data_IF_609746886114
#
_entry.id   IF_609746886114
#
_cell.length_a   1.000
_cell.length_b   1.000
_cell.length_c   1.000
_cell.angle_alpha   90.00
_cell.angle_beta   90.00
_cell.angle_gamma   90.00
#
_symmetry.space_group_name_H-M   'P 1'
#
loop_
_entity.id
_entity.type
_entity.pdbx_description
1 polymer ?
#
# COMPACT_ATOMS: atom_id res chain seq x y z
N UNK A 1 -19.27 22.83 5.40
CA UNK A 1 -19.83 21.25 5.40
C UNK A 1 -18.61 20.43 4.60
N UNK A 2 -17.79 19.62 4.85
CA UNK A 2 -17.35 18.21 4.71
C UNK A 2 -16.52 18.03 6.24
N UNK A 3 -17.22 17.39 7.21
CA UNK A 3 -16.28 17.16 8.36
C UNK A 3 -16.28 15.66 8.31
N UNK A 4 -17.23 14.88 7.45
CA UNK A 4 -17.48 13.66 7.54
C UNK A 4 -16.61 12.55 7.17
N UNK A 5 -15.58 12.92 6.16
CA UNK A 5 -14.68 12.22 5.50
C UNK A 5 -13.21 11.94 6.71
N UNK A 6 -13.30 13.15 7.11
CA UNK A 6 -11.62 12.87 8.22
C UNK A 6 -12.20 11.90 9.31
N UNK A 7 -13.25 12.38 10.01
CA UNK A 7 -13.70 11.22 10.89
C UNK A 7 -13.56 9.92 11.01
N UNK A 8 -13.93 9.77 9.93
CA UNK A 8 -14.01 7.68 9.17
C UNK A 8 -12.51 7.24 9.03
N UNK A 9 -11.20 8.57 8.57
CA UNK A 9 -10.09 7.48 8.79
C UNK A 9 -9.79 7.57 9.97
N UNK A 10 -9.65 8.71 11.13
CA UNK A 10 -9.49 8.61 12.34
C UNK A 10 -10.08 7.29 13.43
N UNK A 11 -11.41 6.99 13.04
CA UNK A 11 -11.95 6.36 13.36
C UNK A 11 -11.58 4.98 13.55
N UNK A 12 -11.23 4.19 12.18
CA UNK A 12 -10.78 3.18 11.26
C UNK A 12 -9.41 2.79 12.56
N UNK A 13 -8.42 3.28 12.82
CA UNK A 13 -7.15 2.91 13.25
C UNK A 13 -7.25 2.71 15.02
N UNK A 14 -7.62 3.30 15.62
CA UNK A 14 -8.15 3.24 16.79
C UNK A 14 -8.92 2.36 16.56
N UNK A 15 -10.28 2.43 15.98
CA UNK A 15 -10.75 1.56 16.03
C UNK A 15 -10.51 -0.57 16.39
N UNK A 16 -9.75 -0.64 15.09
CA UNK A 16 -8.90 -1.94 15.33
C UNK A 16 -8.61 -2.57 16.49
N UNK A 17 -7.97 -2.13 17.42
CA UNK A 17 -7.24 -2.71 18.66
C UNK A 17 -8.41 -2.60 19.84
N UNK A 18 -9.19 -1.20 19.87
CA UNK A 18 -10.17 -1.26 20.54
C UNK A 18 -11.86 -1.64 20.69
N UNK A 19 -12.29 -1.52 19.13
CA UNK A 19 -13.01 -2.14 18.64
C UNK A 19 -12.90 -3.79 18.71
N UNK A 20 -11.64 -4.57 18.72
CA UNK A 20 -11.81 -5.97 19.10
C UNK A 20 -11.84 -6.00 20.57
N UNK A 21 -11.35 -4.97 21.87
CA UNK A 21 -11.13 -5.40 22.83
C UNK A 21 -12.88 -5.19 23.31
N UNK A 22 -13.11 -4.17 22.84
CA UNK A 22 -14.46 -3.74 22.80
C UNK A 22 -15.96 -4.56 22.62
N UNK A 23 -15.46 -5.56 21.53
CA UNK A 23 -16.40 -6.19 20.90
C UNK A 23 -15.93 -7.80 21.50
N UNK A 24 -15.09 -7.84 22.17
CA UNK A 24 -15.05 -9.05 22.98
C UNK A 24 -15.34 -8.64 24.28
N UNK A 25 -15.35 -7.64 24.84
CA UNK A 25 -16.02 -7.17 26.03
C UNK A 25 -17.61 -7.23 25.67
N UNK A 26 -18.03 -6.77 24.42
CA UNK A 26 -18.99 -6.65 24.47
C UNK A 26 -19.81 -7.93 23.54
N UNK A 27 -19.46 -9.00 23.14
CA UNK A 27 -19.63 -10.42 23.19
C UNK A 27 -19.64 -10.84 24.51
N UNK A 28 -18.95 -10.94 25.20
CA UNK A 28 -18.96 -11.38 26.40
C UNK A 28 -20.34 -11.24 27.30
N UNK A 29 -20.51 -9.51 27.58
CA UNK A 29 -21.63 -8.85 27.90
C UNK A 29 -23.11 -9.49 27.37
N UNK A 30 -23.01 -9.56 26.03
CA UNK A 30 -23.87 -9.85 24.79
C UNK A 30 -24.69 -11.53 25.31
N UNK A 31 -23.54 -12.21 25.29
CA UNK A 31 -23.78 -14.07 25.58
C UNK A 31 -24.01 -13.86 26.82
N UNK A 32 -24.07 -12.85 27.77
CA UNK A 32 -24.75 -13.23 29.43
C UNK A 32 -25.80 -12.49 29.28
N UNK A 33 -26.10 -11.33 28.46
CA UNK A 33 -27.27 -10.35 28.65
C UNK A 33 -28.52 -10.92 27.68
N UNK A 34 -28.16 -11.55 26.49
CA UNK A 34 -29.30 -12.04 25.79
C UNK A 34 -30.11 -12.94 26.34
N UNK A 35 -29.73 -13.73 27.21
CA UNK A 35 -30.95 -14.20 27.82
C UNK A 35 -31.88 -13.30 28.51
N UNK A 36 -31.68 -12.04 28.79
CA UNK A 36 -32.33 -11.11 29.98
C UNK A 36 -32.89 -9.92 29.29
N UNK A 37 -32.81 -9.55 28.00
CA UNK A 37 -32.99 -8.15 27.33
C UNK A 37 -34.23 -8.73 26.39
N UNK A 38 -35.43 -8.31 26.74
CA UNK A 38 -37.02 -7.82 26.13
C UNK A 38 -36.25 -6.63 24.93
N UNK A 39 -35.33 -6.97 23.90
CA UNK A 39 -35.12 -6.22 22.66
C UNK A 39 -36.81 -5.80 22.07
N UNK A 40 -37.89 -5.07 22.60
CA UNK A 40 -38.72 -4.55 22.44
C UNK A 40 -39.38 -3.96 20.85
N UNK A 41 -37.89 -3.71 20.10
CA UNK A 41 -38.18 -3.21 18.77
C UNK A 41 -37.58 -4.16 17.64
N UNK A 42 -38.14 -5.17 16.97
CA UNK A 42 -37.75 -6.11 15.91
C UNK A 42 -36.31 -5.61 14.87
N UNK A 43 -36.33 -4.10 14.72
CA UNK A 43 -35.44 -4.19 13.97
C UNK A 43 -33.73 -4.53 14.74
N UNK A 44 -33.87 -4.05 16.15
CA UNK A 44 -32.68 -4.25 17.02
C UNK A 44 -32.40 -6.07 17.31
N UNK A 45 -33.32 -6.44 17.27
CA UNK A 45 -33.69 -8.62 17.50
C UNK A 45 -32.56 -8.47 16.25
N UNK A 46 -33.22 -8.23 15.32
CA UNK A 46 -32.94 -9.03 14.05
C UNK A 46 -30.95 -8.44 13.62
N UNK A 47 -30.74 -7.38 14.13
CA UNK A 47 -29.32 -6.79 14.34
C UNK A 47 -28.59 -7.59 15.49
N UNK A 48 -28.86 -7.70 16.62
CA UNK A 48 -28.62 -8.25 17.50
C UNK A 48 -27.89 -9.66 16.98
N UNK A 49 -29.70 -10.42 16.27
CA UNK A 49 -29.12 -11.82 15.79
C UNK A 49 -28.17 -11.90 14.76
N UNK A 50 -27.90 -11.31 13.98
CA UNK A 50 -26.77 -10.93 12.94
C UNK A 50 -25.40 -10.81 13.37
N UNK A 51 -25.25 -9.96 14.47
CA UNK A 51 -24.24 -9.80 15.39
C UNK A 51 -23.91 -10.95 16.12
N UNK A 52 -24.72 -11.44 16.77
CA UNK A 52 -24.55 -13.04 17.55
C UNK A 52 -24.32 -14.58 16.73
N UNK A 53 -25.23 -14.13 15.63
CA UNK A 53 -24.24 -15.53 14.27
C UNK A 53 -22.97 -15.18 13.91
N UNK A 54 -21.80 -13.76 14.19
CA UNK A 54 -20.89 -13.79 13.51
C UNK A 54 -19.65 -14.75 14.25
N UNK A 55 -19.05 -15.23 13.74
CA UNK A 55 -18.14 -16.21 14.31
C UNK A 55 -16.87 -15.18 14.62
N UNK A 56 -16.73 -14.43 16.00
CA UNK A 56 -16.14 -13.97 16.40
C UNK A 56 -14.53 -14.57 16.47
N UNK A 57 -14.39 -15.36 16.74
CA UNK A 57 -13.00 -15.65 17.10
C UNK A 57 -12.27 -16.22 15.47
N UNK A 58 -13.42 -16.82 14.09
CA UNK A 58 -13.12 -16.77 12.99
C UNK A 58 -12.42 -15.40 12.65
N UNK A 59 -12.89 -14.83 12.51
CA UNK A 59 -12.79 -12.96 12.73
C UNK A 59 -11.86 -12.36 13.29
N UNK A 60 -11.58 -12.80 14.81
CA UNK A 60 -10.59 -12.57 15.32
C UNK A 60 -8.85 -13.36 14.67
N UNK A 61 -9.11 -14.75 14.52
CA UNK A 61 -8.02 -14.94 14.07
C UNK A 61 -7.67 -15.11 12.53
N UNK A 62 -8.78 -13.99 11.54
CA UNK A 62 -8.45 -13.74 10.11
C UNK A 62 -7.64 -12.32 10.55
N UNK A 63 -8.07 -12.00 11.81
CA UNK A 63 -7.60 -10.12 11.97
C UNK A 63 -5.68 -10.13 12.31
N UNK A 64 -5.77 -11.60 13.32
CA UNK A 64 -4.20 -12.02 13.92
C UNK A 64 -3.15 -12.33 12.72
N UNK A 65 -3.86 -12.95 12.03
CA UNK A 65 -3.13 -13.49 10.63
C UNK A 65 -2.84 -12.34 9.69
N UNK A 66 -3.80 -11.36 9.83
CA UNK A 66 -3.26 -10.10 8.54
C UNK A 66 -3.13 -9.49 8.06
N UNK A 67 -1.66 -9.34 9.21
CA UNK A 67 -0.29 -8.77 9.00
C UNK A 67 0.16 -9.36 7.94
N UNK A 68 0.45 -10.80 7.94
CA UNK A 68 1.54 -11.91 7.55
C UNK A 68 0.74 -12.16 6.16
N UNK A 69 -0.54 -12.13 5.77
CA UNK A 69 -0.74 -12.60 4.68
C UNK A 69 -0.95 -11.07 4.03
N UNK A 70 -0.92 -9.94 4.65
CA UNK A 70 -0.70 -8.95 3.87
C UNK A 70 0.92 -8.56 3.54
N UNK A 71 1.55 -8.98 3.51
CA UNK A 71 2.84 -9.22 3.20
C UNK A 71 3.10 -9.90 2.70
N UNK A 72 2.96 -11.21 2.37
CA UNK A 72 2.40 -12.57 1.49
C UNK A 72 2.08 -11.65 0.06
N UNK A 73 1.11 -10.75 0.00
CA UNK A 73 0.39 -10.57 -1.10
C UNK A 73 0.93 -9.43 -1.64
N UNK A 74 1.96 -8.46 -0.67
CA UNK A 74 2.65 -7.76 -0.97
C UNK A 74 4.02 -8.00 -1.55
N UNK A 75 4.22 -8.75 -1.42
CA UNK A 75 5.97 -9.80 -1.82
C UNK A 75 5.11 -10.30 -3.41
N UNK A 76 4.63 -10.76 -3.19
CA UNK A 76 4.29 -11.54 -4.30
C UNK A 76 3.58 -10.17 -5.53
N UNK A 77 2.98 -8.96 -5.74
CA UNK A 77 2.68 -8.16 -5.99
C UNK A 77 3.63 -7.36 -6.57
N UNK A 78 4.63 -7.43 -5.91
CA UNK A 78 5.96 -6.15 -5.92
C UNK A 78 7.10 -6.89 -6.98
N UNK A 79 7.16 -8.29 -6.24
CA UNK A 79 7.79 -9.00 -7.35
C UNK A 79 7.48 -9.41 -8.89
N UNK A 80 6.34 -8.24 -8.96
CA UNK A 80 5.86 -8.24 -10.61
C UNK A 80 5.63 -6.71 -10.88
N UNK A 81 6.62 -5.96 -10.18
CA UNK A 81 6.37 -4.08 -10.19
C UNK A 81 5.38 -3.48 -9.36
N UNK A 82 4.32 -4.53 -9.03
CA UNK A 82 3.06 -3.68 -8.68
C UNK A 82 3.09 -3.25 -6.82
N UNK A 83 2.71 -2.75 -6.45
CA UNK A 83 2.22 -2.02 -5.66
C UNK A 83 1.06 -1.69 -4.78
N UNK A 84 1.11 -2.91 -3.71
CA UNK A 84 -0.88 -3.08 -3.00
C UNK A 84 -1.05 -1.97 -2.24
N UNK A 85 -1.69 -0.88 -2.29
CA UNK A 85 -2.20 -0.20 -1.45
C UNK A 85 -3.59 -0.66 -0.91
N UNK A 86 -4.05 -0.36 0.31
CA UNK A 86 -5.06 -0.27 0.97
C UNK A 86 -5.95 1.02 1.17
N UNK A 87 -6.42 1.62 -0.41
CA UNK A 87 -6.99 2.68 -0.54
C UNK A 87 -8.68 2.69 -0.10
N UNK A 88 -9.49 1.37 0.42
CA UNK A 88 -10.95 1.52 0.62
C UNK A 88 -11.20 0.45 1.91
N UNK A 89 -12.18 -0.35 1.74
CA UNK A 89 -12.52 -0.83 3.19
C UNK A 89 -11.83 -2.15 3.26
N UNK A 90 -11.71 -2.19 4.47
CA UNK A 90 -11.25 -3.60 5.25
C UNK A 90 -11.45 -4.51 4.27
N UNK A 91 -12.70 -4.85 3.78
CA UNK A 91 -13.30 -5.90 2.86
C UNK A 91 -12.42 -6.36 1.88
N UNK A 92 -12.27 -5.12 1.00
CA UNK A 92 -11.51 -5.01 -0.01
C UNK A 92 -10.15 -5.21 -0.20
N UNK A 93 -9.77 -4.83 0.99
CA UNK A 93 -8.15 -5.03 1.10
C UNK A 93 -7.68 -6.46 1.78
N UNK A 94 -8.59 -7.20 2.50
CA UNK A 94 -8.87 -8.83 2.32
C UNK A 94 -9.04 -9.26 1.25
N UNK A 95 -10.22 -9.22 0.76
CA UNK A 95 -10.26 -9.31 -1.01
C UNK A 95 -9.13 -9.26 -1.78
N UNK A 96 -8.44 -8.62 -2.08
CA UNK A 96 -7.34 -8.52 -2.90
C UNK A 96 -6.15 -9.21 -2.01
N UNK A 97 -6.06 -8.96 -0.88
CA UNK A 97 -5.35 -9.65 0.12
C UNK A 97 -5.03 -11.47 -0.14
N UNK A 98 -6.02 -11.98 -0.34
CA UNK A 98 -6.50 -13.20 -0.46
C UNK A 98 -6.57 -13.76 -1.96
N UNK A 99 -6.98 -13.14 -2.76
CA UNK A 99 -7.00 -13.09 -4.50
C UNK A 99 -5.47 -13.25 -4.76
N UNK A 100 -4.77 -12.58 -3.89
CA UNK A 100 -3.07 -12.24 -4.80
C UNK A 100 -2.41 -13.68 -4.12
N UNK A 101 -3.15 -14.27 -3.42
CA UNK A 101 -2.26 -15.73 -2.48
C UNK A 101 -3.07 -16.50 -3.36
N UNK A 102 -4.24 -16.53 -3.52
CA UNK A 102 -4.83 -17.53 -4.24
C UNK A 102 -4.85 -17.73 -5.90
N UNK A 103 -4.78 -16.62 -6.92
CA UNK A 103 -4.30 -16.72 -8.30
C UNK A 103 -2.93 -17.09 -8.94
N UNK A 104 -2.70 -17.70 -9.60
CA UNK A 104 -1.37 -17.81 -10.59
C UNK A 104 -0.64 -16.89 -10.46
N UNK A 105 0.80 -17.01 -10.68
CA UNK A 105 1.43 -15.64 -10.79
C UNK A 105 1.82 -15.20 -12.21
N UNK A 106 1.15 -15.92 -12.70
CA UNK A 106 1.30 -15.40 -14.04
C UNK A 106 -0.26 -14.66 -14.25
N UNK A 107 -1.51 -14.59 -13.69
CA UNK A 107 -2.42 -14.04 -13.85
C UNK A 107 -1.85 -12.53 -12.82
N UNK A 108 -1.04 -12.27 -11.60
CA UNK A 108 -0.93 -10.91 -11.11
C UNK A 108 -1.25 -10.02 -12.12
N UNK A 109 -0.43 -10.11 -12.82
CA UNK A 109 -0.21 -8.18 -13.89
C UNK A 109 -1.59 -7.66 -14.20
N UNK A 110 -2.61 -9.00 -14.70
CA UNK A 110 -3.86 -8.65 -15.51
C UNK A 110 -4.75 -8.46 -14.45
N UNK A 111 -4.88 -9.31 -13.32
CA UNK A 111 -5.45 -8.54 -11.86
C UNK A 111 -5.48 -7.47 -11.34
N UNK A 112 -3.98 -7.31 -11.29
CA UNK A 112 -3.23 -5.67 -10.80
C UNK A 112 -3.77 -4.85 -11.79
N UNK A 113 -3.42 -5.18 -12.13
CA UNK A 113 -4.29 -3.86 -14.15
C UNK A 113 -5.68 -3.64 -13.81
N UNK A 114 -6.23 -4.61 -13.73
CA UNK A 114 -7.68 -4.21 -13.80
C UNK A 114 -8.10 -3.60 -12.37
N UNK A 115 -7.40 -3.91 -11.32
CA UNK A 115 -7.87 -3.46 -10.30
C UNK A 115 -7.38 -1.45 -10.29
N UNK A 116 -6.58 -1.51 -10.49
CA UNK A 116 -6.16 0.01 -10.95
C UNK A 116 -6.61 0.67 -11.90
N UNK A 117 -6.47 0.17 -13.43
CA UNK A 117 -7.72 0.96 -13.98
C UNK A 117 -9.10 1.50 -13.73
N UNK A 118 -9.71 0.28 -13.08
CA UNK A 118 -11.33 0.60 -12.96
C UNK A 118 -10.93 2.13 -11.26
N UNK A 119 -10.03 2.20 -10.76
CA UNK A 119 -9.78 2.81 -10.16
C UNK A 119 -8.84 4.55 -10.40
N UNK A 120 -8.18 4.63 -11.39
CA UNK A 120 -7.39 5.42 -11.69
C UNK A 120 -8.03 7.15 -11.26
N UNK A 121 -9.06 7.51 -11.33
CA UNK A 121 -9.64 8.63 -11.62
C UNK A 121 -9.45 8.98 -9.84
N UNK A 122 -10.68 8.03 -9.50
CA UNK A 122 -10.77 8.00 -7.50
C UNK A 122 -9.37 8.16 -6.91
N UNK A 123 -8.34 7.15 -7.46
CA UNK A 123 -6.98 7.24 -6.89
C UNK A 123 -6.59 8.49 -6.51
N UNK A 124 -6.56 9.23 -8.26
CA UNK A 124 -5.59 10.42 -8.19
C UNK A 124 -6.61 11.99 -7.72
N UNK A 125 -7.91 11.41 -7.82
CA UNK A 125 -8.14 12.48 -6.48
C UNK A 125 -8.38 13.06 -5.32
N UNK A 126 -8.12 11.18 -4.67
CA UNK A 126 -7.71 11.08 -3.65
C UNK A 126 -5.95 11.85 -2.98
N UNK A 127 -5.12 11.91 -4.03
CA UNK A 127 -4.09 12.04 -4.14
C UNK A 127 -4.00 13.42 -4.37
N UNK A 128 -4.44 14.02 -5.13
CA UNK A 128 -4.66 15.34 -5.25
C UNK A 128 -5.06 16.33 -4.16
N UNK A 129 -5.98 15.54 -3.67
CA UNK A 129 -6.94 15.82 -2.11
C UNK A 129 -5.64 15.88 -0.92
N UNK A 130 -5.25 14.86 -1.33
CA UNK A 130 -3.73 14.78 0.10
C UNK A 130 -2.78 15.47 -0.16
N UNK A 131 -2.25 15.93 -1.47
CA UNK A 131 -1.01 16.77 -1.83
C UNK A 131 -1.43 17.60 -2.45
N UNK A 132 -2.42 18.99 -2.00
CA UNK A 132 -2.47 20.04 -3.04
C UNK A 132 -1.39 20.52 -3.60
N UNK A 133 -0.33 20.67 -3.15
CA UNK A 133 0.69 21.66 -4.09
C UNK A 133 1.35 20.23 -4.96
N UNK A 134 1.34 19.06 -5.40
CA UNK A 134 1.47 18.32 -6.22
C UNK A 134 0.23 17.72 -7.11
N UNK A 135 -1.05 18.54 -7.02
CA UNK A 135 -2.24 17.72 -7.66
C UNK A 135 -1.94 18.31 -9.20
N UNK A 136 -1.06 19.94 -9.59
CA UNK A 136 -1.12 20.36 -10.90
C UNK A 136 -0.51 19.03 -11.67
N UNK A 137 0.71 18.38 -11.30
CA UNK A 137 1.64 17.80 -11.76
C UNK A 137 1.25 15.88 -11.69
N UNK A 138 0.36 16.00 -10.70
CA UNK A 138 -0.23 14.46 -10.95
C UNK A 138 -1.34 14.33 -11.85
N UNK A 139 -2.08 15.44 -11.75
CA UNK A 139 -3.37 15.37 -12.92
C UNK A 139 -2.95 15.54 -14.25
N UNK A 140 -1.89 16.44 -15.07
CA UNK A 140 -1.10 16.15 -16.08
C UNK A 140 -0.61 14.38 -16.29
N UNK A 141 -0.18 13.50 -14.65
CA UNK A 141 0.33 12.55 -15.27
C UNK A 141 -0.73 11.18 -15.90
N UNK A 142 -1.75 12.16 -15.08
CA UNK A 142 -3.21 11.08 -15.28
C UNK A 142 -3.79 11.19 -16.22
N UNK A 143 -3.74 12.49 -16.63
CA UNK A 143 -4.30 12.91 -18.08
C UNK A 143 -3.84 12.30 -19.56
N UNK A 144 -2.19 12.40 -19.50
CA UNK A 144 -1.40 11.71 -20.25
C UNK A 144 -1.52 9.89 -20.21
N UNK A 145 -1.68 9.04 -18.99
CA UNK A 145 -1.79 8.06 -18.84
C UNK A 145 -3.36 7.76 -19.76
N UNK A 146 -4.60 8.31 -19.23
CA UNK A 146 -5.94 8.61 -19.73
C UNK A 146 -5.57 8.93 -21.70
N UNK A 147 -5.06 9.12 -22.01
CA UNK A 147 -5.13 9.06 -23.83
C UNK A 147 -4.72 7.37 -23.93
N UNK A 148 -4.24 6.80 -23.51
CA UNK A 148 -4.41 5.41 -23.90
C UNK A 148 -3.64 5.08 -25.42
N UNK A 149 -2.14 5.91 -25.46
CA UNK A 149 -1.76 5.37 -26.51
C UNK A 149 0.18 5.29 -25.79
N UNK A 150 0.64 5.20 -26.23
CA UNK A 150 2.57 5.01 -26.22
C UNK A 150 3.00 6.19 -25.69
N UNK A 151 2.45 7.32 -26.41
CA UNK A 151 3.24 8.24 -25.93
C UNK A 151 2.64 9.56 -24.64
N UNK A 152 1.13 8.69 -24.20
CA UNK A 152 0.35 8.96 -22.99
C UNK A 152 1.45 8.51 -21.79
N UNK A 153 1.57 7.28 -21.96
CA UNK A 153 2.17 6.58 -20.92
C UNK A 153 3.86 6.48 -20.99
N UNK A 154 4.37 6.86 -22.06
CA UNK A 154 6.01 7.08 -21.97
C UNK A 154 5.95 8.53 -21.28
N UNK A 155 4.71 9.95 -21.55
CA UNK A 155 4.71 10.88 -20.48
C UNK A 155 4.18 10.98 -18.96
N UNK A 156 3.45 9.99 -18.72
CA UNK A 156 2.96 10.05 -17.41
C UNK A 156 3.86 8.66 -16.50
N UNK A 157 4.27 8.07 -17.29
CA UNK A 157 5.31 7.05 -16.03
C UNK A 157 6.47 7.82 -15.14
N UNK A 158 7.44 8.47 -15.16
CA UNK A 158 8.70 9.01 -15.27
C UNK A 158 7.55 10.51 -14.24
N UNK A 159 6.70 10.97 -14.40
CA UNK A 159 5.91 12.03 -13.24
C UNK A 159 5.59 11.33 -12.57
N UNK A 160 5.04 9.96 -12.71
CA UNK A 160 3.95 9.20 -11.44
C UNK A 160 5.52 8.55 -10.37
N UNK A 161 6.64 8.81 -11.27
CA UNK A 161 7.50 8.01 -10.26
C UNK A 161 8.54 9.03 -9.94
N UNK A 162 8.87 10.41 -10.63
CA UNK A 162 9.36 11.42 -9.44
C UNK A 162 8.10 12.11 -8.17
N UNK A 163 6.99 11.82 -8.70
CA UNK A 163 6.24 12.72 -7.36
C UNK A 163 5.96 11.39 -5.86
N UNK A 164 6.21 10.23 -6.92
CA UNK A 164 6.37 9.19 -5.40
C UNK A 164 7.66 9.20 -4.71
N UNK A 165 8.70 9.29 -5.60
CA UNK A 165 10.04 9.63 -5.31
C UNK A 165 9.94 11.17 -4.05
N UNK A 166 9.17 12.26 -4.20
CA UNK A 166 9.10 13.42 -3.83
C UNK A 166 8.54 12.67 -2.55
N UNK A 167 6.77 12.13 -2.21
CA UNK A 167 6.41 12.08 -1.45
C UNK A 167 6.51 11.11 -0.13
N UNK A 168 7.52 9.89 -0.98
CA UNK A 168 8.13 9.17 0.28
C UNK A 168 9.06 10.24 0.99
N UNK A 169 10.33 10.73 0.15
CA UNK A 169 11.03 12.15 1.55
C UNK A 169 10.02 13.00 2.12
N UNK A 170 9.06 13.11 1.46
CA UNK A 170 8.56 14.33 2.98
C UNK A 170 7.15 13.48 3.93
N UNK A 171 7.09 12.27 3.69
CA UNK A 171 6.00 11.91 4.39
C UNK A 171 7.27 10.92 5.85
N UNK A 172 8.75 10.94 5.46
CA UNK A 172 9.25 10.07 6.22
C UNK A 172 10.64 11.11 6.71
N UNK A 173 10.37 12.24 6.36
CA UNK A 173 10.98 13.50 6.82
C UNK A 173 12.56 12.95 5.96
N UNK A 174 12.99 12.28 4.97
CA UNK A 174 14.77 11.63 4.44
C UNK A 174 14.84 12.04 3.27
N UNK A 175 15.57 12.60 2.90
CA UNK A 175 16.22 13.19 1.73
C UNK A 175 16.78 11.63 0.85
N UNK A 176 16.71 12.18 -0.36
CA UNK A 176 16.79 11.13 -1.14
C UNK A 176 16.36 10.01 -0.54
N UNK A 177 15.32 9.32 0.09
CA UNK A 177 14.67 8.55 0.62
C UNK A 177 14.94 6.99 -0.20
N UNK A 178 15.09 7.19 -1.37
CA UNK A 178 14.97 5.93 -2.67
C UNK A 178 16.74 5.30 -2.53
N UNK A 179 17.35 6.53 -2.17
CA UNK A 179 19.21 5.79 -2.11
C UNK A 179 19.22 5.29 -0.86
N UNK A 180 20.34 4.30 -1.02
CA UNK A 180 21.18 3.34 0.08
C UNK A 180 21.75 4.10 1.36
N UNK A 181 21.64 3.91 1.96
CA UNK A 181 22.32 3.92 3.79
C UNK A 181 23.17 4.33 3.01
N UNK A 182 23.77 5.23 3.61
CA UNK A 182 25.98 5.06 3.77
C UNK A 182 26.00 4.81 5.39
N UNK A 183 27.64 4.75 5.10
CA UNK A 183 28.08 3.86 6.44
C UNK A 183 28.08 4.73 8.13
N UNK A 184 27.75 6.04 7.77
CA UNK A 184 27.33 6.79 9.04
C UNK A 184 25.83 6.53 9.84
N UNK A 185 24.70 5.35 8.87
CA UNK A 185 23.34 5.14 9.32
C UNK A 185 23.37 3.78 9.79
N UNK A 186 24.78 2.87 8.61
CA UNK A 186 24.71 1.46 9.32
C UNK A 186 25.36 1.38 10.63
N UNK A 187 26.12 2.21 11.24
CA UNK A 187 27.04 2.42 11.87
C UNK A 187 25.85 2.91 13.20
N UNK A 188 24.43 3.41 12.67
CA UNK A 188 23.30 3.93 13.84
C UNK A 188 21.90 2.83 13.57
N UNK A 189 22.58 1.38 13.28
CA UNK A 189 21.87 0.14 13.16
C UNK A 189 20.91 -0.08 11.60
N UNK A 190 21.14 0.76 10.49
CA UNK A 190 20.47 0.53 9.27
C UNK A 190 21.36 -0.92 9.09
N UNK A 191 20.32 -1.45 8.18
CA UNK A 191 20.75 -2.43 8.01
C UNK A 191 21.99 -2.57 6.57
N UNK A 192 22.72 -3.82 5.97
CA UNK A 192 23.21 -3.43 5.10
C UNK A 192 22.34 -3.23 3.68
N UNK A 193 23.00 -2.44 2.54
CA UNK A 193 22.40 -2.35 1.31
C UNK A 193 20.68 -1.49 1.28
N UNK A 194 20.22 -1.81 2.59
CA UNK A 194 18.58 -1.30 2.73
C UNK A 194 18.87 0.63 2.31
N UNK A 195 17.02 1.00 1.86
CA UNK A 195 17.12 2.40 1.39
C UNK A 195 17.12 3.44 3.12
N UNK A 196 17.02 4.72 2.70
CA UNK A 196 16.98 5.67 3.38
C UNK A 196 15.46 5.87 3.80
N UNK A 197 14.38 5.26 3.46
CA UNK A 197 12.92 5.16 3.12
C UNK A 197 12.89 4.23 4.18
N UNK A 198 13.72 2.69 4.26
CA UNK A 198 13.30 1.77 4.81
C UNK A 198 13.87 1.90 6.20
N UNK A 199 14.92 2.53 6.18
CA UNK A 199 15.49 2.76 7.84
C UNK A 199 14.95 4.08 8.42
N UNK A 200 14.15 5.14 7.86
CA UNK A 200 13.29 6.38 8.18
C UNK A 200 12.04 5.25 8.65
N UNK A 201 11.37 4.55 7.70
CA UNK A 201 10.19 3.84 8.08
C UNK A 201 10.10 2.82 9.53
N UNK A 202 11.58 2.06 9.78
CA UNK A 202 11.69 1.05 11.29
C UNK A 202 12.24 2.33 12.30
N UNK A 203 12.37 3.12 12.07
CA UNK A 203 12.46 4.26 13.04
C UNK A 203 10.96 4.76 13.26
N UNK A 204 10.13 4.48 12.86
CA UNK A 204 8.94 5.25 12.94
C UNK A 204 7.72 4.79 13.42
N UNK A 205 8.24 3.24 13.71
CA UNK A 205 6.91 2.23 13.68
C UNK A 205 7.84 1.54 15.04
N UNK A 206 6.81 1.18 16.05
CA UNK A 206 7.51 0.73 16.92
C UNK A 206 7.18 -0.90 17.41
N UNK A 207 6.20 -1.29 16.84
CA UNK A 207 6.18 -2.66 16.41
C UNK A 207 6.80 -3.27 15.02
N UNK A 208 7.84 -4.43 15.03
CA UNK A 208 8.14 -4.61 14.03
C UNK A 208 6.90 -5.62 13.30
N UNK A 209 6.05 -6.35 13.93
CA UNK A 209 5.18 -6.64 12.78
C UNK A 209 4.11 -5.76 12.68
N UNK A 210 3.71 -4.64 12.58
CA UNK A 210 3.13 -3.62 11.83
C UNK A 210 3.78 -3.39 10.49
N UNK A 211 5.15 -3.34 10.61
CA UNK A 211 6.27 -2.88 9.13
C UNK A 211 5.68 -4.02 8.49
N UNK A 212 4.98 -4.89 8.26
CA UNK A 212 4.90 -6.22 7.09
C UNK A 212 3.49 -5.68 6.40
N UNK A 213 2.59 -4.05 6.93
CA UNK A 213 1.58 -3.94 6.23
C UNK A 213 2.45 -2.50 5.15
N UNK A 214 3.81 -2.48 5.57
CA UNK A 214 4.31 -1.40 4.68
C UNK A 214 5.91 -1.74 3.97
N UNK A 215 5.90 -3.76 3.78
CA UNK A 215 6.86 -4.47 3.39
C UNK A 215 7.37 -3.83 2.19
N UNK A 216 6.83 -3.51 1.29
CA UNK A 216 7.21 -3.06 -0.18
C UNK A 216 8.18 -1.82 -0.32
N UNK A 217 8.11 -0.98 1.51
CA UNK A 217 9.14 0.09 1.02
C UNK A 217 10.13 -0.29 1.69
N UNK A 218 10.15 -1.48 2.65
CA UNK A 218 11.30 -2.07 3.45
C UNK A 218 12.46 -2.84 2.34
N UNK A 219 11.67 -3.95 1.56
CA UNK A 219 11.95 -4.51 0.58
C UNK A 219 12.30 -3.56 -0.73
N UNK A 220 12.42 -2.41 -1.10
CA UNK A 220 12.08 -1.58 -1.88
C UNK A 220 13.71 -2.14 -2.91
N UNK A 221 14.67 -2.24 -2.12
CA UNK A 221 16.36 -2.23 -2.19
C UNK A 221 16.17 -3.85 -3.01
N UNK A 222 15.77 -4.92 -3.32
CA UNK A 222 15.88 -6.04 -3.31
C UNK A 222 14.80 -5.88 -4.45
N UNK A 223 14.23 -5.01 -4.94
CA UNK A 223 13.11 -5.10 -6.51
C UNK A 223 13.84 -4.50 -7.41
N UNK A 224 13.32 -5.48 -8.52
CA UNK A 224 13.97 -5.21 -9.73
C UNK A 224 13.42 -3.25 -10.25
N UNK A 225 12.28 -2.83 -9.38
CA UNK A 225 12.25 -1.50 -9.43
C UNK A 225 13.27 -0.12 -9.26
N UNK A 226 14.45 -0.29 -8.09
CA UNK A 226 15.33 0.02 -7.46
C UNK A 226 16.20 -0.47 -7.87
N UNK A 227 16.93 -1.67 -8.84
CA UNK A 227 18.16 -2.23 -8.96
C UNK A 227 18.91 -1.72 -10.06
N UNK A 228 20.20 -1.70 -9.43
CA UNK A 228 21.54 -1.03 -9.62
C UNK A 228 21.78 -1.76 -11.18
N UNK A 229 22.56 -0.63 -12.31
CA UNK A 229 22.83 -1.18 -13.14
C UNK A 229 24.22 -2.03 -13.10
N UNK A 230 24.90 -2.46 -12.21
CA UNK A 230 25.78 -3.49 -12.03
C UNK A 230 24.66 -4.66 -11.69
N UNK A 231 23.73 -4.76 -10.62
CA UNK A 231 23.62 -5.76 -10.62
C UNK A 231 22.29 -6.51 -11.59
N UNK A 232 21.58 -5.44 -12.56
CA UNK A 232 21.07 -5.64 -13.64
C UNK A 232 21.74 -6.28 -14.60
N UNK A 233 23.24 -5.93 -14.71
CA UNK A 233 23.86 -6.62 -16.00
C UNK A 233 24.47 -8.01 -15.19
N UNK A 234 24.49 -7.99 -13.94
CA UNK A 234 24.51 -9.83 -13.70
C UNK A 234 23.16 -10.61 -13.71
N UNK A 235 22.55 -9.94 -13.35
CA UNK A 235 20.91 -10.70 -13.43
C UNK A 235 20.62 -10.87 -15.29
N UNK A 236 20.99 -9.70 -16.10
CA UNK A 236 20.57 -10.17 -17.81
C UNK A 236 22.34 -11.57 -18.31
N UNK A 237 23.41 -11.34 -17.42
CA UNK A 237 24.54 -12.39 -17.79
C UNK A 237 23.51 -14.13 -17.39
N UNK A 238 23.15 -13.66 -16.61
CA UNK A 238 22.50 -14.95 -15.45
C UNK A 238 21.67 -15.48 -16.37
N UNK A 239 20.31 -15.02 -16.64
CA UNK A 239 18.98 -14.90 -17.42
C UNK A 239 19.34 -15.29 -18.67
N UNK A 240 20.55 -14.98 -19.74
CA UNK A 240 20.79 -15.10 -20.93
C UNK A 240 20.17 -14.23 -21.72
N UNK A 241 19.07 -13.14 -21.46
CA UNK A 241 18.22 -12.24 -21.81
C UNK A 241 18.37 -10.74 -21.26
N UNK A 242 17.28 -9.80 -21.88
CA UNK A 242 17.44 -9.06 -21.53
C UNK A 242 16.37 -8.23 -20.47
N UNK A 243 16.68 -7.77 -19.65
CA UNK A 243 16.21 -6.82 -18.48
C UNK A 243 14.82 -6.24 -19.07
N UNK A 244 13.83 -6.90 -18.63
CA UNK A 244 12.39 -6.02 -18.81
C UNK A 244 11.75 -5.44 -17.91
N UNK A 245 11.75 -5.42 -16.78
CA UNK A 245 11.16 -4.99 -15.51
C UNK A 245 11.07 -3.43 -15.79
N UNK A 246 10.12 -2.69 -15.18
CA UNK A 246 9.99 -1.31 -14.64
C UNK A 246 11.13 -0.85 -13.85
N UNK A 247 12.20 -0.34 -14.51
CA UNK A 247 13.30 0.22 -13.11
C UNK A 247 13.18 1.83 -13.27
N UNK A 248 13.44 2.65 -12.22
CA UNK A 248 12.93 3.46 -11.54
C UNK A 248 14.19 4.19 -12.54
N UNK A 249 15.80 3.48 -12.61
CA UNK A 249 16.71 4.24 -12.65
C UNK A 249 17.03 4.22 -14.25
N UNK A 250 16.57 3.25 -15.02
CA UNK A 250 16.46 3.30 -16.59
C UNK A 250 15.49 4.31 -17.14
N UNK A 251 14.12 4.60 -16.37
CA UNK A 251 13.67 5.69 -16.87
C UNK A 251 13.85 6.39 -16.95
N UNK A 252 14.45 6.89 -15.49
CA UNK A 252 15.00 8.37 -14.99
C UNK A 252 15.80 8.61 -15.71
N UNK A 253 16.78 8.09 -15.99
CA UNK A 253 17.95 8.38 -16.53
C UNK A 253 17.98 8.31 -17.99
N UNK A 254 17.15 8.13 -18.51
CA UNK A 254 16.43 7.57 -20.03
C UNK A 254 17.76 6.58 -20.66
N UNK A 255 18.39 6.03 -20.04
CA UNK A 255 18.67 4.77 -20.54
C UNK A 255 17.68 3.49 -21.33
N UNK A 256 16.62 3.62 -21.50
CA UNK A 256 15.20 3.23 -22.54
C UNK A 256 14.58 4.11 -22.44
N UNK A 257 13.79 4.07 -23.74
CA UNK A 257 13.23 4.84 -24.26
C UNK A 257 11.40 4.50 -24.56
N UNK A 258 11.61 2.96 -24.52
CA UNK A 258 10.50 2.07 -25.20
C UNK A 258 9.83 1.76 -23.70
N UNK A 259 9.28 2.12 -22.92
CA UNK A 259 8.89 1.84 -21.40
C UNK A 259 7.45 1.93 -21.65
N UNK A 260 6.87 3.02 -22.34
CA UNK A 260 5.49 3.57 -23.03
C UNK A 260 4.22 2.11 -22.93
N UNK A 261 3.93 1.78 -21.74
CA UNK A 261 2.88 0.78 -22.02
C UNK A 261 2.29 0.94 -21.17
N UNK A 262 0.48 0.89 -21.24
CA UNK A 262 -0.27 0.72 -19.87
C UNK A 262 0.05 0.23 -18.74
N UNK A 263 0.56 -1.08 -18.72
CA UNK A 263 1.07 -1.80 -17.72
C UNK A 263 1.85 -1.35 -17.15
N UNK A 264 3.41 -0.42 -17.45
CA UNK A 264 4.16 -0.03 -16.80
C UNK A 264 3.78 1.48 -16.21
N UNK A 265 2.81 2.23 -17.04
CA UNK A 265 1.92 2.99 -16.63
C UNK A 265 0.98 2.94 -15.31
N UNK A 266 0.07 1.52 -14.83
CA UNK A 266 -0.38 1.34 -14.57
C UNK A 266 0.60 0.70 -13.19
N UNK A 267 1.33 0.45 -13.32
CA UNK A 267 2.76 0.08 -11.66
C UNK A 267 3.33 1.43 -11.59
N UNK A 268 3.79 1.98 -12.40
CA UNK A 268 3.94 3.50 -11.80
C UNK A 268 3.25 4.32 -10.79
N UNK A 269 1.79 4.48 -11.02
CA UNK A 269 0.14 4.55 -10.73
C UNK A 269 0.79 3.72 -9.33
N UNK A 270 0.54 2.80 -9.54
CA UNK A 270 0.26 1.72 -8.03
C UNK A 270 1.71 2.19 -6.92
N UNK A 271 2.60 2.09 -7.18
CA UNK A 271 3.66 3.34 -6.36
C UNK A 271 3.85 4.01 -6.23
N UNK A 272 2.62 5.14 -6.61
CA UNK A 272 2.40 6.40 -6.59
C UNK A 272 1.32 5.99 -5.50
N UNK A 273 0.38 5.22 -5.52
CA UNK A 273 -0.61 5.33 -4.55
C UNK A 273 -0.49 4.64 -3.61
N UNK A 274 0.41 3.78 -3.26
CA UNK A 274 1.12 3.54 -2.38
C UNK A 274 1.91 4.25 -1.80
N UNK A 275 2.49 4.79 -2.10
CA UNK A 275 3.52 6.27 -1.28
C UNK A 275 2.54 6.99 -0.80
N UNK A 276 1.41 7.70 -2.00
CA UNK A 276 0.70 8.72 -1.30
C UNK A 276 -0.44 8.40 -0.57
N UNK A 277 -1.14 7.27 -0.71
CA UNK A 277 -2.37 7.11 -0.11
C UNK A 277 -2.17 6.05 1.08
N UNK A 278 -1.47 4.83 1.14
CA UNK A 278 -1.36 3.81 1.85
C UNK A 278 -0.55 4.19 2.93
N UNK A 279 1.05 4.85 2.20
CA UNK A 279 1.92 5.13 3.58
C UNK A 279 1.53 5.97 4.52
N UNK A 280 1.30 7.16 4.03
CA UNK A 280 0.29 7.58 5.13
C UNK A 280 -0.61 7.24 6.26
N UNK A 281 -1.70 6.68 5.27
CA UNK A 281 -2.72 6.12 6.73
C UNK A 281 -2.10 5.32 7.24
N UNK A 282 -1.14 4.22 6.60
CA UNK A 282 -0.38 3.33 7.97
C UNK A 282 0.21 4.32 8.80
N UNK A 283 0.61 5.55 8.53
CA UNK A 283 1.52 6.17 9.60
C UNK A 283 0.44 6.72 10.74
N UNK A 284 -0.83 7.56 9.77
CA UNK A 284 -1.32 8.31 10.93
C UNK A 284 -2.20 7.67 11.91
N UNK A 285 -2.52 6.01 11.29
CA UNK A 285 -2.72 5.01 12.23
C UNK A 285 -2.08 4.73 13.48
N UNK A 286 -0.99 4.68 13.11
CA UNK A 286 0.29 4.63 14.58
C UNK A 286 0.29 6.03 14.97
N UNK A 287 0.05 6.93 14.89
CA UNK A 287 0.68 8.00 15.31
C UNK A 287 -0.37 8.64 16.30
N UNK A 288 -1.33 8.35 16.64
CA UNK A 288 -2.15 8.62 17.64
C UNK A 288 -2.00 7.61 18.67
N UNK A 289 -1.13 6.39 19.12
CA UNK A 289 -0.92 6.02 20.25
C UNK A 289 -0.12 6.59 21.26
N UNK A 290 0.79 8.04 20.90
CA UNK A 290 1.59 8.52 21.46
C UNK A 290 1.10 9.72 21.82
N UNK A 291 -0.06 9.99 22.93
CA UNK A 291 -0.56 11.27 22.83
C UNK A 291 -1.67 10.82 24.26
#
# INVERSE_FOLDING_TARGET
MDDGGKEIEKVLGQFHKRFLQSLQALNQRMAKAIPTIDLGAPKFRSLADRIASINWEAVQTKMDEFPQRSKEAMDIASAKGWFFAWTGSLREAYAVTDQLRSIDKEQVNEFMAEHYRSRVDCLSENLSKQFPARAIAISAAVRAHKRADTDGYTLSIPVFIAQADGMISEILGAVSALQKVGSKLTKQGAKEGETRAAYALRNKVADEEDLNYVNPILALHDLDFLMNQGDRAASTQSSGGEFSALNRHQVMHGEISDYGTELNSLRAFSFLCFVGLHLPAFLSWKGQDNV
#
